data_IF_676145787929
#
_entry.id   IF_676145787929
#
_cell.length_a   1.000
_cell.length_b   1.000
_cell.length_c   1.000
_cell.angle_alpha   90.00
_cell.angle_beta   90.00
_cell.angle_gamma   90.00
#
_symmetry.space_group_name_H-M   'P 1'
#
loop_
_entity.id
_entity.type
_entity.pdbx_description
1 polymer ?
#
# COMPACT_ATOMS: atom_id res chain seq x y z
N UNK A 1 -5.31 0.52 14.24
CA UNK A 1 -3.74 0.24 13.64
C UNK A 1 -3.67 0.32 11.92
N UNK A 2 -3.08 1.60 11.55
CA UNK A 2 -3.48 1.78 9.91
C UNK A 2 -1.97 1.22 9.58
N UNK A 3 -2.22 0.52 8.36
CA UNK A 3 -1.13 0.77 7.04
C UNK A 3 -1.52 1.46 5.49
N UNK A 4 -0.31 1.86 5.24
CA UNK A 4 -0.29 2.18 3.58
C UNK A 4 0.69 0.96 2.98
N UNK A 5 -0.22 0.65 1.62
CA UNK A 5 0.75 -0.63 1.02
C UNK A 5 1.11 0.64 -0.05
N UNK A 6 2.50 1.02 -0.78
CA UNK A 6 3.19 1.34 -2.00
C UNK A 6 3.13 0.57 -3.03
N UNK A 7 2.45 0.81 -4.33
CA UNK A 7 2.37 -0.08 -5.30
C UNK A 7 2.86 0.80 -6.36
N UNK A 8 2.97 -0.28 -7.72
CA UNK A 8 2.58 0.29 -8.76
C UNK A 8 0.74 0.23 -9.48
N UNK A 9 0.39 1.40 -10.49
CA UNK A 9 -0.70 1.74 -10.49
C UNK A 9 -1.64 0.23 -10.84
N UNK A 10 -1.15 -0.87 -11.68
CA UNK A 10 -2.11 -1.86 -12.24
C UNK A 10 -2.06 -2.57 -11.28
N UNK A 11 -1.31 -2.76 -10.24
CA UNK A 11 -1.31 -4.10 -8.56
C UNK A 11 -2.22 -3.26 -7.61
N UNK A 12 -2.46 -1.83 -7.87
CA UNK A 12 -3.46 -0.85 -6.57
C UNK A 12 -4.99 -1.38 -6.94
N UNK A 13 -4.94 -1.25 -8.83
CA UNK A 13 -6.56 -2.01 -8.86
C UNK A 13 -6.78 -3.07 -8.48
N UNK A 14 -6.14 -3.75 -8.37
CA UNK A 14 -6.51 -5.60 -7.77
C UNK A 14 -6.63 -5.67 -6.37
N UNK A 15 -5.68 -5.04 -5.69
CA UNK A 15 -5.07 -5.24 -4.84
C UNK A 15 -6.13 -4.22 -3.49
N UNK A 16 -7.11 -2.70 -4.12
CA UNK A 16 -8.26 -2.06 -3.97
C UNK A 16 -9.35 -2.95 -3.28
N UNK A 17 -9.38 -3.93 -5.03
CA UNK A 17 -10.84 -4.96 -4.40
C UNK A 17 -10.87 -5.80 -3.61
N UNK A 18 -9.54 -6.41 -3.50
CA UNK A 18 -9.29 -7.53 -2.11
C UNK A 18 -9.59 -6.45 -0.74
N UNK A 19 -8.87 -5.04 -0.54
CA UNK A 19 -8.88 -4.48 0.54
C UNK A 19 -10.67 -4.48 0.63
N UNK A 20 -11.09 -3.87 -0.10
CA UNK A 20 -12.99 -4.04 0.36
C UNK A 20 -13.64 -5.10 0.03
N UNK A 21 -13.37 -5.83 0.23
CA UNK A 21 -13.76 -7.26 -0.02
C UNK A 21 -13.55 -8.20 1.09
N UNK A 22 -12.47 -7.61 1.86
CA UNK A 22 -11.91 -7.60 3.04
C UNK A 22 -12.58 -7.08 4.05
N UNK A 23 -13.50 -5.35 3.74
CA UNK A 23 -14.41 -4.86 5.05
C UNK A 23 -13.01 -4.30 5.51
N UNK A 24 -11.45 -4.04 5.04
CA UNK A 24 -10.45 -3.10 5.76
C UNK A 24 -10.37 -2.11 4.90
N UNK A 25 -11.05 -1.23 4.18
CA UNK A 25 -11.06 0.35 3.59
C UNK A 25 -10.83 1.03 4.67
N UNK A 26 -10.99 1.06 5.76
CA UNK A 26 -10.61 2.23 7.01
C UNK A 26 -9.23 1.90 7.21
N UNK A 27 -8.65 1.12 6.88
CA UNK A 27 -7.49 0.46 7.66
C UNK A 27 -6.52 0.37 6.87
N UNK A 28 -6.36 0.10 5.94
CA UNK A 28 -5.49 0.01 4.90
C UNK A 28 -5.67 1.27 3.63
N UNK A 29 -4.76 2.04 3.04
CA UNK A 29 -4.58 2.57 2.03
C UNK A 29 -3.59 2.38 1.22
N UNK A 30 -3.79 2.61 -0.19
CA UNK A 30 -2.82 2.26 -1.06
C UNK A 30 -2.14 3.99 -1.39
N UNK A 31 -0.83 3.66 -1.55
CA UNK A 31 -0.29 5.12 -2.28
C UNK A 31 0.17 4.30 -3.86
N UNK A 32 -0.23 4.81 -4.84
CA UNK A 32 -0.06 4.20 -6.28
C UNK A 32 1.18 5.35 -6.73
N UNK A 33 2.35 4.66 -6.53
CA UNK A 33 3.58 4.94 -6.95
C UNK A 33 4.80 3.99 -7.23
N UNK A 34 6.19 4.30 -7.65
CA UNK A 34 7.41 3.54 -7.29
C UNK A 34 7.96 3.86 -6.00
N UNK A 35 8.23 2.42 -5.11
CA UNK A 35 8.61 2.80 -3.89
C UNK A 35 10.14 3.28 -3.85
N UNK A 36 11.04 3.63 -4.69
CA UNK A 36 12.19 4.66 -4.66
C UNK A 36 11.80 5.87 -5.29
N UNK A 37 10.81 6.18 -5.90
CA UNK A 37 10.83 7.29 -6.76
C UNK A 37 9.94 8.29 -6.02
N UNK A 38 8.99 7.62 -5.20
CA UNK A 38 7.53 8.79 -4.58
C UNK A 38 7.81 8.83 -3.28
N UNK A 39 7.13 9.92 -2.59
CA UNK A 39 7.52 10.17 -1.45
C UNK A 39 5.94 9.69 -0.81
N UNK A 40 6.88 8.59 0.50
CA UNK A 40 5.24 7.76 0.83
C UNK A 40 5.76 8.19 2.39
N UNK A 41 6.47 9.69 3.41
CA UNK A 41 6.33 9.98 3.94
C UNK A 41 7.38 9.42 4.52
N UNK A 42 7.63 9.91 6.47
CA UNK A 42 8.71 9.29 7.77
C UNK A 42 8.21 9.02 8.41
N UNK A 43 7.27 8.94 8.42
CA UNK A 43 5.80 8.81 10.08
C UNK A 43 5.89 6.94 10.29
N UNK A 44 6.34 6.43 9.40
CA UNK A 44 6.11 5.01 10.05
C UNK A 44 6.91 4.28 10.51
N UNK A 45 6.01 3.51 11.59
CA UNK A 45 7.17 2.58 12.83
C UNK A 45 7.55 1.75 12.54
N UNK A 46 6.86 0.50 11.62
CA UNK A 46 7.18 -0.61 11.04
C UNK A 46 7.42 -0.22 9.56
N UNK A 47 8.33 -1.10 8.98
CA UNK A 47 8.65 -1.13 7.26
C UNK A 47 8.55 -2.73 7.13
N UNK A 48 7.47 -3.01 6.15
CA UNK A 48 7.70 -4.40 6.03
C UNK A 48 8.04 -4.55 4.11
N UNK A 49 8.80 -4.88 3.54
CA UNK A 49 9.28 -5.49 2.25
C UNK A 49 8.99 -6.48 1.94
N UNK A 50 7.94 -6.59 1.49
CA UNK A 50 7.43 -8.30 1.10
C UNK A 50 7.33 -8.43 -0.25
N UNK A 51 8.09 -9.06 -1.17
CA UNK A 51 8.14 -9.84 -2.76
C UNK A 51 8.76 -8.93 -3.56
N UNK A 52 10.09 -7.89 -3.21
CA UNK A 52 10.82 -7.48 -4.44
C UNK A 52 11.91 -8.22 -5.28
N UNK A 53 10.96 -8.72 -6.58
CA UNK A 53 11.23 -9.04 -8.05
C UNK A 53 11.67 -8.30 -9.11
#
# INVERSE_FOLDING_TARGET
MKASIIELPETVKYGTMVVEKAGLSDRIRYITGNLLESDWGSSYRIFDLMHFV
#
